data_IF_403395967362
#
_entry.id   IF_403395967362
#
_cell.length_a   1.000
_cell.length_b   1.000
_cell.length_c   1.000
_cell.angle_alpha   90.00
_cell.angle_beta   90.00
_cell.angle_gamma   90.00
#
_symmetry.space_group_name_H-M   'P 1'
#
loop_
_entity.id
_entity.type
_entity.pdbx_description
1 polymer ?
#
# COMPACT_ATOMS: atom_id res chain seq x y z
N UNK A 1 48.42 11.07 12.76
CA UNK A 1 46.88 10.79 12.70
C UNK A 1 46.67 12.13 11.45
N UNK A 2 45.86 11.58 10.56
CA UNK A 2 45.19 12.60 9.27
C UNK A 2 43.43 11.97 9.58
N UNK A 3 42.47 12.60 9.22
CA UNK A 3 42.47 13.46 8.00
C UNK A 3 41.64 14.51 8.11
N UNK A 4 42.00 15.24 6.90
CA UNK A 4 40.88 16.18 6.22
C UNK A 4 39.02 16.24 5.98
N UNK A 5 38.71 16.88 6.46
CA UNK A 5 37.13 17.28 5.57
C UNK A 5 37.03 18.63 5.44
N UNK A 6 36.78 19.36 3.84
CA UNK A 6 36.16 20.10 3.82
C UNK A 6 34.88 20.12 4.01
N UNK A 7 34.44 20.75 4.57
CA UNK A 7 32.84 21.66 4.82
C UNK A 7 32.41 21.89 2.94
N UNK A 8 31.44 20.95 2.57
CA UNK A 8 30.69 21.84 1.10
C UNK A 8 29.85 23.02 0.83
N UNK A 9 29.91 23.70 0.22
CA UNK A 9 29.38 25.02 0.44
C UNK A 9 28.08 24.92 -0.08
N UNK A 10 27.43 25.15 1.05
CA UNK A 10 25.57 25.31 1.08
C UNK A 10 25.47 26.75 0.65
N UNK A 11 24.93 27.01 -0.71
CA UNK A 11 24.74 27.98 -1.87
C UNK A 11 23.36 28.86 -0.94
N UNK A 12 23.37 29.48 0.45
CA UNK A 12 22.20 30.47 0.60
C UNK A 12 22.34 31.35 -0.43
N UNK A 13 20.74 31.67 -0.90
CA UNK A 13 20.49 33.19 -1.05
C UNK A 13 19.08 34.27 -0.88
N UNK A 14 19.71 34.62 0.03
CA UNK A 14 18.56 35.80 0.80
C UNK A 14 17.89 36.59 -0.50
N UNK A 15 16.03 36.37 -0.81
CA UNK A 15 15.94 37.52 -1.47
C UNK A 15 15.41 38.41 -0.62
N UNK A 16 16.10 40.03 -0.50
CA UNK A 16 15.21 40.57 0.26
C UNK A 16 13.81 41.65 -0.20
N UNK A 17 13.33 41.34 0.53
CA UNK A 17 11.67 41.99 0.42
C UNK A 17 11.56 43.11 1.69
N UNK A 18 11.36 44.23 1.11
CA UNK A 18 11.19 45.63 1.15
C UNK A 18 10.50 45.58 2.19
N UNK A 19 10.00 46.15 3.76
CA UNK A 19 9.41 46.96 4.59
C UNK A 19 7.59 45.92 4.54
N UNK A 20 7.59 44.91 5.15
CA UNK A 20 6.93 44.24 6.24
C UNK A 20 7.12 43.04 6.78
N UNK A 21 6.78 42.30 8.22
CA UNK A 21 7.25 41.78 9.32
C UNK A 21 6.65 40.46 8.00
N UNK A 22 7.49 39.84 7.43
CA UNK A 22 7.58 39.07 6.59
C UNK A 22 7.93 37.73 6.73
N UNK A 23 7.39 36.78 7.02
CA UNK A 23 8.29 34.89 7.23
C UNK A 23 9.41 34.96 6.15
N UNK A 24 10.55 34.54 7.11
CA UNK A 24 11.64 34.59 6.11
C UNK A 24 11.55 32.47 5.64
N UNK A 25 10.81 32.61 4.09
CA UNK A 25 11.17 30.97 3.75
C UNK A 25 12.65 31.39 2.82
N UNK A 26 13.64 30.16 4.17
CA UNK A 26 14.76 30.02 3.55
C UNK A 26 14.53 28.66 2.81
N UNK A 27 14.35 28.64 1.59
CA UNK A 27 14.85 27.60 0.09
C UNK A 27 16.39 26.77 0.35
N UNK A 28 16.26 25.62 0.71
CA UNK A 28 17.44 24.63 0.94
C UNK A 28 17.26 23.96 -0.34
N UNK A 29 17.98 24.48 -1.06
CA UNK A 29 18.31 22.64 -2.10
C UNK A 29 19.16 22.00 -1.77
N UNK A 30 18.61 20.91 -1.27
CA UNK A 30 19.77 19.56 -0.50
C UNK A 30 20.03 19.09 -1.95
N UNK A 31 21.68 18.48 -1.69
CA UNK A 31 21.89 17.59 -3.32
C UNK A 31 21.52 16.35 -3.28
N UNK A 32 20.67 15.73 -4.15
CA UNK A 32 20.03 14.41 -4.71
C UNK A 32 21.24 13.84 -4.04
N UNK A 33 21.12 12.79 -2.99
CA UNK A 33 22.13 12.26 -2.82
C UNK A 33 21.06 10.65 -3.51
N UNK A 34 21.56 10.36 -4.72
CA UNK A 34 21.17 8.94 -5.24
C UNK A 34 19.73 8.65 -4.68
N UNK A 35 18.64 8.98 -5.28
CA UNK A 35 17.53 8.65 -5.20
C UNK A 35 17.18 7.24 -5.81
N UNK A 36 17.30 6.57 -4.68
CA UNK A 36 17.02 4.85 -4.73
C UNK A 36 15.10 5.24 -5.35
N UNK A 37 14.76 4.13 -6.76
CA UNK A 37 14.22 4.25 -7.37
C UNK A 37 13.09 2.86 -7.45
N UNK A 38 11.73 2.63 -8.03
CA UNK A 38 11.53 1.02 -7.79
C UNK A 38 10.90 1.67 -8.98
N UNK A 39 10.63 0.48 -10.09
CA UNK A 39 9.52 0.26 -11.23
C UNK A 39 8.61 -0.57 -10.93
N UNK A 40 7.61 0.82 -11.40
CA UNK A 40 5.95 0.19 -11.46
C UNK A 40 5.43 0.08 -12.94
N UNK A 41 5.01 -0.74 -14.02
CA UNK A 41 4.40 -1.02 -15.43
C UNK A 41 5.39 0.13 -16.43
N UNK A 42 6.55 -0.37 -16.05
CA UNK A 42 7.69 0.59 -16.57
C UNK A 42 8.30 1.93 -16.20
N UNK A 43 7.11 2.41 -15.35
CA UNK A 43 7.22 3.90 -14.67
C UNK A 43 8.22 3.82 -14.02
N UNK A 44 9.73 4.62 -13.21
CA UNK A 44 9.97 4.85 -12.38
C UNK A 44 9.87 5.91 -11.31
N UNK A 45 9.66 5.72 -9.84
CA UNK A 45 9.11 6.15 -8.72
C UNK A 45 10.56 6.61 -7.83
N UNK A 46 11.02 7.65 -7.73
CA UNK A 46 11.59 7.76 -6.36
C UNK A 46 11.41 7.92 -5.53
N UNK A 47 12.38 6.98 -4.21
CA UNK A 47 12.47 6.71 -2.76
C UNK A 47 12.30 7.99 -2.42
N UNK A 48 11.25 8.93 -1.93
CA UNK A 48 11.36 10.01 -1.15
C UNK A 48 11.54 9.81 0.30
N UNK A 49 12.75 9.74 0.80
CA UNK A 49 13.05 9.52 2.33
C UNK A 49 12.75 11.41 2.80
N UNK A 50 11.49 11.00 3.54
CA UNK A 50 11.48 12.01 4.64
C UNK A 50 12.16 12.57 5.91
N UNK A 51 13.17 12.91 5.79
CA UNK A 51 14.37 13.08 6.54
C UNK A 51 14.83 14.31 7.41
N UNK A 52 13.05 15.09 7.58
CA UNK A 52 13.12 15.74 8.56
C UNK A 52 11.53 15.61 9.67
N UNK A 53 11.53 14.76 10.52
CA UNK A 53 10.76 14.64 11.58
C UNK A 53 11.28 14.99 12.47
N UNK A 54 11.42 15.69 13.45
CA UNK A 54 12.19 16.10 14.93
C UNK A 54 11.31 15.08 16.04
N UNK A 55 10.66 14.40 15.41
CA UNK A 55 10.19 13.20 16.36
C UNK A 55 10.66 11.58 15.61
N UNK A 56 11.31 10.57 16.38
CA UNK A 56 11.91 9.74 16.38
C UNK A 56 10.96 8.42 15.38
N UNK A 57 10.23 9.06 14.32
CA UNK A 57 9.90 8.32 13.41
C UNK A 57 9.98 7.96 11.92
N UNK A 58 11.20 6.67 11.62
CA UNK A 58 11.38 6.00 10.95
C UNK A 58 10.29 5.21 9.51
N UNK A 59 9.71 6.72 9.17
CA UNK A 59 8.87 6.33 7.69
C UNK A 59 9.82 6.42 6.88
N UNK A 60 10.65 4.87 6.80
CA UNK A 60 11.51 4.86 5.45
C UNK A 60 10.53 3.78 4.75
N UNK A 61 10.28 4.38 3.64
CA UNK A 61 10.28 3.08 2.29
C UNK A 61 11.76 2.41 2.77
N UNK A 62 10.73 0.77 2.43
CA UNK A 62 11.30 -0.38 2.50
C UNK A 62 11.28 -0.92 0.89
N UNK A 63 12.48 -1.03 0.13
CA UNK A 63 12.54 -1.45 -0.85
C UNK A 63 12.49 -2.90 -1.16
N UNK A 64 12.06 -3.97 -1.52
CA UNK A 64 12.15 -5.31 -1.54
C UNK A 64 12.13 -6.25 -0.50
N UNK A 65 11.42 -5.83 1.07
CA UNK A 65 11.75 -6.46 1.92
C UNK A 65 11.64 -8.02 1.78
N UNK A 66 12.76 -8.81 1.95
CA UNK A 66 13.23 -10.36 1.71
C UNK A 66 11.58 -11.07 1.95
N UNK A 67 11.14 -10.57 3.05
CA UNK A 67 10.15 -11.55 3.71
C UNK A 67 8.64 -11.57 2.60
N UNK A 68 8.79 -10.07 2.51
CA UNK A 68 7.47 -9.58 1.64
C UNK A 68 7.65 -10.27 0.08
N UNK A 69 8.88 -9.81 -0.02
CA UNK A 69 9.58 -10.65 -1.81
C UNK A 69 8.50 -11.87 -1.62
N UNK A 70 9.38 -12.85 -0.89
CA UNK A 70 9.40 -14.08 -0.72
C UNK A 70 7.69 -14.41 -0.73
N UNK A 71 6.69 -13.50 0.13
CA UNK A 71 5.39 -14.25 0.42
C UNK A 71 4.40 -13.65 -1.10
N UNK A 72 5.09 -12.54 -1.65
CA UNK A 72 4.34 -12.42 -3.23
C UNK A 72 4.87 -12.96 -4.14
N UNK A 73 6.36 -13.63 -4.15
CA UNK A 73 6.63 -14.45 -5.19
C UNK A 73 5.40 -15.90 -4.65
N UNK A 74 5.41 -16.16 -3.61
CA UNK A 74 4.69 -17.75 -3.01
C UNK A 74 3.18 -17.66 -3.67
N UNK A 75 2.68 -16.06 -3.43
CA UNK A 75 1.12 -16.44 -4.02
C UNK A 75 0.96 -16.11 -5.93
N UNK A 76 2.42 -15.72 -6.38
CA UNK A 76 2.17 -15.55 -7.62
C UNK A 76 2.80 -17.43 -8.54
N UNK A 77 3.03 -17.61 -8.12
CA UNK A 77 3.62 -19.41 -7.74
C UNK A 77 2.86 -20.58 -7.62
N UNK A 78 2.04 -20.58 -6.43
CA UNK A 78 0.80 -20.95 -5.88
C UNK A 78 -0.77 -21.31 -7.22
N UNK A 79 -0.36 -22.39 -7.74
CA UNK A 79 -1.48 -23.09 -8.50
C UNK A 79 -2.67 -23.83 -7.66
N UNK A 80 -3.02 -23.80 -6.70
CA UNK A 80 -3.61 -25.01 -6.07
C UNK A 80 -5.16 -24.08 -6.29
N UNK A 81 -5.86 -25.09 -6.57
CA UNK A 81 -7.33 -25.06 -6.90
C UNK A 81 -8.26 -24.31 -6.03
N UNK A 82 -8.60 -23.38 -6.17
CA UNK A 82 -8.94 -21.85 -4.71
C UNK A 82 -10.44 -22.56 -5.54
N UNK A 83 -11.20 -23.24 -4.07
CA UNK A 83 -12.34 -23.94 -4.12
C UNK A 83 -12.95 -23.58 -2.56
N UNK A 84 -14.47 -23.86 -2.40
CA UNK A 84 -14.80 -23.64 -1.14
C UNK A 84 -14.30 -24.91 0.06
N UNK A 85 -13.59 -24.96 1.32
CA UNK A 85 -13.52 -25.49 2.06
C UNK A 85 -12.14 -25.91 1.82
N UNK A 86 -11.53 -25.19 0.88
CA UNK A 86 -9.65 -25.57 0.45
C UNK A 86 -8.85 -24.91 1.45
N UNK A 87 -7.90 -24.99 1.74
CA UNK A 87 -6.65 -24.53 2.42
C UNK A 87 -5.39 -24.24 1.56
N UNK A 88 -5.58 -23.06 1.56
CA UNK A 88 -4.06 -22.48 0.23
C UNK A 88 -3.22 -22.00 1.63
N UNK A 89 -1.93 -22.79 1.23
CA UNK A 89 -0.82 -23.02 2.28
C UNK A 89 0.63 -22.50 1.22
N UNK A 90 1.24 -21.20 2.14
CA UNK A 90 2.38 -20.99 1.76
C UNK A 90 3.46 -21.98 1.87
N UNK A 91 4.74 -21.92 1.27
CA UNK A 91 5.75 -23.14 1.43
C UNK A 91 6.51 -22.60 3.02
N UNK A 92 7.19 -23.78 3.32
CA UNK A 92 7.92 -23.57 4.65
C UNK A 92 8.30 -22.08 5.10
N UNK A 93 8.46 -21.69 6.25
CA UNK A 93 9.24 -20.24 6.50
C UNK A 93 8.42 -18.98 5.76
N UNK A 94 7.20 -19.49 5.07
CA UNK A 94 6.89 -17.68 4.10
C UNK A 94 5.26 -17.67 5.14
N UNK A 95 5.10 -16.14 5.12
CA UNK A 95 3.93 -15.71 6.24
C UNK A 95 3.23 -14.95 5.23
N UNK A 96 2.09 -14.43 5.50
CA UNK A 96 1.35 -13.40 5.28
C UNK A 96 1.45 -12.48 5.86
N UNK A 97 2.33 -11.68 4.51
CA UNK A 97 2.41 -9.76 4.34
C UNK A 97 4.43 -10.60 5.48
N UNK A 98 5.21 -11.58 5.17
CA UNK A 98 6.02 -11.44 5.90
C UNK A 98 6.00 -11.47 7.38
N UNK A 99 5.03 -11.75 8.23
CA UNK A 99 4.67 -11.71 8.97
C UNK A 99 3.81 -13.01 9.91
N UNK A 100 5.10 -13.67 10.90
CA UNK A 100 4.45 -15.04 11.72
C UNK A 100 3.27 -15.25 12.00
N UNK A 101 2.87 -13.54 12.92
CA UNK A 101 1.53 -14.20 13.62
C UNK A 101 0.38 -13.78 12.73
N UNK A 102 0.13 -13.54 11.38
CA UNK A 102 -0.45 -14.12 10.77
C UNK A 102 -0.60 -14.88 10.39
N UNK A 103 0.47 -15.85 10.35
CA UNK A 103 0.43 -17.54 9.79
C UNK A 103 0.96 -17.57 8.31
N UNK A 104 0.87 -18.78 8.22
CA UNK A 104 1.19 -18.92 6.40
C UNK A 104 0.00 -19.81 6.04
N UNK A 105 -0.84 -19.84 6.01
CA UNK A 105 -2.12 -20.99 5.87
C UNK A 105 -3.38 -19.88 5.42
N UNK A 106 -4.03 -19.91 4.29
CA UNK A 106 -5.74 -18.98 4.18
C UNK A 106 -6.45 -20.37 3.65
N UNK A 107 -7.80 -20.28 4.80
CA UNK A 107 -8.88 -21.08 5.05
C UNK A 107 -10.01 -20.57 3.54
N UNK A 108 -10.26 -21.13 2.84
CA UNK A 108 -11.37 -20.94 1.46
C UNK A 108 -12.62 -20.94 2.20
N UNK A 109 -13.25 -20.14 2.84
CA UNK A 109 -14.39 -20.14 3.25
C UNK A 109 -15.20 -20.49 2.34
N UNK A 110 -16.56 -21.17 2.47
CA UNK A 110 -17.79 -21.77 1.21
C UNK A 110 -18.09 -20.40 0.48
N UNK A 111 -18.07 -18.79 1.72
CA UNK A 111 -18.46 -17.33 0.96
C UNK A 111 -17.52 -17.07 0.54
N UNK A 112 -16.48 -17.21 0.44
CA UNK A 112 -15.42 -16.89 -0.55
C UNK A 112 -15.33 -16.60 -1.80
N UNK A 113 -15.78 -17.76 -2.71
CA UNK A 113 -15.84 -17.68 -4.16
C UNK A 113 -16.95 -16.64 -4.64
N UNK A 114 -18.31 -16.62 -4.20
CA UNK A 114 -19.37 -16.32 -4.75
C UNK A 114 -19.66 -14.73 -4.03
N UNK A 115 -18.55 -14.68 -3.07
CA UNK A 115 -18.38 -13.06 -2.85
C UNK A 115 -17.47 -12.68 -3.27
N UNK A 116 -16.37 -12.97 -3.90
CA UNK A 116 -15.34 -12.82 -4.62
C UNK A 116 -16.13 -12.10 -6.33
N UNK A 117 -17.01 -13.12 -6.32
CA UNK A 117 -17.74 -12.90 -7.79
C UNK A 117 -18.52 -11.58 -8.40
N UNK A 118 -19.10 -11.35 -6.54
CA UNK A 118 -19.43 -10.02 -6.59
C UNK A 118 -19.02 -9.32 -6.34
N UNK A 119 -18.16 -8.79 -5.46
CA UNK A 119 -16.49 -8.26 -5.93
C UNK A 119 -15.93 -7.77 -7.06
N UNK A 120 -15.83 -8.45 -7.77
CA UNK A 120 -15.43 -8.13 -9.65
C UNK A 120 -16.79 -7.61 -10.15
N UNK A 121 -17.39 -7.80 -10.15
CA UNK A 121 -19.07 -7.22 -11.00
C UNK A 121 -18.80 -6.04 -10.59
N UNK A 122 -18.67 -5.62 -8.92
CA UNK A 122 -18.91 -4.15 -8.62
C UNK A 122 -17.64 -3.06 -8.79
N UNK A 123 -16.16 -3.51 -8.90
CA UNK A 123 -14.70 -2.62 -8.71
C UNK A 123 -14.83 -2.80 -10.41
N UNK A 124 -15.17 -3.41 -11.05
CA UNK A 124 -15.10 -3.44 -12.56
C UNK A 124 -16.45 -2.49 -13.40
N UNK A 125 -16.95 -2.21 -12.49
CA UNK A 125 -18.11 -1.08 -13.17
C UNK A 125 -17.56 0.35 -12.88
N UNK A 126 -17.49 0.94 -14.15
CA UNK A 126 -16.33 2.33 -14.46
C UNK A 126 -16.88 3.77 -13.82
N UNK A 127 -18.02 3.07 -13.53
CA UNK A 127 -19.04 4.65 -12.18
C UNK A 127 -18.96 3.69 -11.24
N UNK A 128 -18.71 3.04 -10.94
CA UNK A 128 -17.98 3.23 -9.15
C UNK A 128 -16.84 1.77 -9.05
N UNK A 129 -15.59 1.53 -8.85
CA UNK A 129 -14.76 0.79 -9.17
C UNK A 129 -14.42 1.33 -7.63
N UNK A 130 -15.42 1.48 -6.66
CA UNK A 130 -15.18 1.26 -5.12
C UNK A 130 -16.28 0.36 -4.38
N UNK A 131 -15.63 -0.47 -3.82
CA UNK A 131 -16.76 -1.43 -2.81
C UNK A 131 -16.37 -1.60 -1.15
N UNK A 132 -17.38 -1.83 -0.63
CA UNK A 132 -16.81 -1.83 0.84
C UNK A 132 -17.80 -2.99 1.31
N UNK A 133 -16.62 -3.79 2.20
CA UNK A 133 -17.21 -5.25 2.79
C UNK A 133 -16.96 -4.93 4.26
N UNK A 134 -18.56 -4.82 5.03
CA UNK A 134 -18.96 -4.29 6.37
C UNK A 134 -18.71 -6.00 6.93
N UNK A 135 -18.39 -6.22 8.37
CA UNK A 135 -18.67 -6.90 8.86
C UNK A 135 -18.82 -7.35 10.55
N UNK A 136 -18.64 -8.02 11.27
CA UNK A 136 -17.85 -7.80 12.98
C UNK A 136 -16.73 -8.12 12.65
N UNK A 137 -15.53 -7.51 13.90
CA UNK A 137 -14.80 -8.18 13.89
C UNK A 137 -14.51 -9.93 14.33
N UNK A 138 -13.39 -10.05 13.64
CA UNK A 138 -13.12 -11.77 13.87
C UNK A 138 -13.89 -12.55 12.76
N UNK A 139 -15.02 -11.96 12.00
CA UNK A 139 -15.47 -12.78 10.84
C UNK A 139 -14.54 -13.43 9.78
N UNK A 140 -13.41 -12.93 9.45
CA UNK A 140 -12.49 -13.35 8.44
C UNK A 140 -12.03 -12.42 7.37
N UNK A 141 -12.74 -10.81 7.60
CA UNK A 141 -12.53 -10.04 6.39
C UNK A 141 -11.05 -10.13 6.18
N UNK A 142 -10.19 -10.07 7.26
CA UNK A 142 -8.83 -9.83 6.90
C UNK A 142 -8.11 -10.95 5.95
N UNK A 143 -8.30 -12.42 6.15
CA UNK A 143 -8.52 -13.01 5.24
C UNK A 143 -8.65 -13.57 4.00
N UNK A 144 -10.36 -13.05 3.79
CA UNK A 144 -10.97 -12.55 2.47
C UNK A 144 -9.97 -11.58 1.71
N UNK A 145 -9.38 -10.21 2.71
CA UNK A 145 -8.60 -9.45 2.07
C UNK A 145 -7.05 -10.25 0.93
N UNK A 146 -6.58 -10.99 1.81
CA UNK A 146 -5.13 -12.29 1.45
C UNK A 146 -5.91 -13.27 0.69
N UNK A 147 -7.44 -13.77 0.57
CA UNK A 147 -7.96 -14.30 -0.86
C UNK A 147 -8.23 -13.79 -2.24
N UNK A 148 -8.55 -11.94 -2.05
CA UNK A 148 -8.57 -11.27 -3.23
C UNK A 148 -6.85 -11.47 -3.66
N UNK A 149 -6.08 -10.80 -2.76
CA UNK A 149 -4.94 -10.58 -3.27
C UNK A 149 -3.60 -11.79 -3.69
N UNK A 150 -4.09 -12.92 -3.56
CA UNK A 150 -3.84 -14.26 -3.94
C UNK A 150 -4.59 -14.22 -5.62
N UNK A 151 -5.76 -13.87 -5.83
CA UNK A 151 -6.24 -14.49 -7.07
C UNK A 151 -5.56 -12.95 -8.10
N UNK A 152 -4.99 -11.59 -7.21
CA UNK A 152 -4.21 -10.51 -7.77
C UNK A 152 -3.20 -10.58 -8.46
N UNK A 153 -2.64 -11.63 -7.57
CA UNK A 153 -0.99 -12.10 -7.94
C UNK A 153 -0.89 -13.03 -9.33
N UNK A 154 -1.79 -13.94 -9.30
CA UNK A 154 -1.78 -14.75 -10.36
C UNK A 154 -2.53 -14.35 -11.17
N UNK A 155 -3.23 -12.91 -11.57
CA UNK A 155 -2.95 -12.37 -12.93
C UNK A 155 -2.55 -11.08 -12.78
N UNK A 156 -0.90 -11.73 -11.98
CA UNK A 156 -0.14 -10.25 -12.22
C UNK A 156 -0.56 -8.85 -12.36
N UNK A 157 -1.98 -8.60 -11.18
CA UNK A 157 -1.95 -7.25 -11.37
C UNK A 157 -1.42 -6.28 -10.29
N UNK A 158 -0.78 -5.21 -10.65
CA UNK A 158 -0.44 -3.88 -9.32
C UNK A 158 -1.75 -4.03 -8.47
N UNK A 159 -1.39 -4.32 -7.13
CA UNK A 159 -1.94 -3.89 -6.02
C UNK A 159 -1.19 -3.13 -5.13
N UNK A 160 -1.62 -2.29 -4.19
CA UNK A 160 -1.79 -1.52 -3.06
C UNK A 160 -2.70 -2.15 -1.71
N UNK A 161 -1.62 -3.11 -0.81
CA UNK A 161 -2.08 -3.57 0.20
C UNK A 161 -1.95 -2.58 1.66
N UNK A 162 -3.75 -2.17 2.04
CA UNK A 162 -2.75 -1.43 3.14
C UNK A 162 -3.55 -1.95 4.73
N UNK A 163 -2.71 -1.58 6.01
CA UNK A 163 -3.38 -2.37 7.02
C UNK A 163 -3.03 -1.31 7.98
N UNK A 164 -3.99 -1.03 8.23
CA UNK A 164 -4.76 0.00 9.56
C UNK A 164 -3.96 -0.70 10.69
N UNK A 165 -4.38 -1.95 11.22
CA UNK A 165 -3.28 -2.11 11.81
C UNK A 165 -1.49 -2.21 12.36
N UNK A 166 -0.75 -1.93 11.23
CA UNK A 166 0.60 -1.39 11.05
C UNK A 166 0.88 -0.35 10.66
N UNK A 167 -0.17 0.47 9.97
CA UNK A 167 -0.38 2.03 9.46
C UNK A 167 0.97 2.21 8.48
N UNK A 168 0.86 0.74 7.72
CA UNK A 168 1.56 0.51 6.43
C UNK A 168 0.41 0.21 4.91
N UNK A 169 1.41 0.58 4.08
CA UNK A 169 1.00 0.18 2.70
C UNK A 169 2.16 -0.93 1.85
N UNK A 170 1.13 -1.88 1.35
CA UNK A 170 2.82 -2.88 0.46
C UNK A 170 2.34 -2.79 -0.74
N UNK A 171 3.13 -2.14 -1.61
CA UNK A 171 3.10 -2.41 -3.07
C UNK A 171 3.34 -3.63 -3.77
N UNK A 172 2.81 -4.37 -4.54
CA UNK A 172 2.97 -5.45 -5.38
C UNK A 172 2.88 -5.24 -6.32
N UNK A 173 3.77 -5.13 -7.35
CA UNK A 173 3.34 -5.19 -9.22
C UNK A 173 4.92 -5.86 -9.72
N UNK A 174 4.63 -6.85 -10.37
CA UNK A 174 5.54 -7.84 -10.77
C UNK A 174 6.38 -8.47 -10.28
N UNK A 175 7.56 -8.08 -10.12
CA UNK A 175 8.52 -8.41 -9.38
C UNK A 175 9.22 -7.12 -8.04
N UNK A 176 8.26 -6.02 -8.85
CA UNK A 176 8.41 -5.02 -7.85
C UNK A 176 7.70 -5.39 -6.46
N UNK A 177 8.34 -4.92 -5.56
CA UNK A 177 7.57 -5.15 -3.64
C UNK A 177 8.20 -4.04 -2.80
N UNK A 178 7.28 -3.52 -2.43
CA UNK A 178 7.66 -2.23 -1.90
C UNK A 178 7.18 -2.18 -0.71
N UNK A 179 7.77 -1.74 1.07
CA UNK A 179 6.67 -1.21 2.32
C UNK A 179 6.92 0.39 2.15
N UNK A 180 5.84 0.90 2.79
CA UNK A 180 5.66 2.68 3.41
C UNK A 180 4.56 2.64 3.89
N UNK A 181 4.46 4.06 4.29
CA UNK A 181 3.51 4.50 5.53
C UNK A 181 2.41 4.57 4.64
N UNK A 182 1.34 5.09 5.06
CA UNK A 182 0.06 5.36 4.59
C UNK A 182 0.23 6.30 3.78
N UNK A 183 0.98 7.56 3.59
CA UNK A 183 1.38 8.59 2.94
C UNK A 183 2.27 8.28 1.65
N UNK A 184 2.79 7.25 1.18
CA UNK A 184 3.32 6.51 0.11
C UNK A 184 2.92 5.88 -0.87
N UNK A 185 2.93 5.92 -1.93
CA UNK A 185 2.18 5.19 -3.15
C UNK A 185 1.29 6.23 -3.62
N UNK A 186 0.92 7.15 -3.50
CA UNK A 186 -0.09 8.13 -4.35
C UNK A 186 -0.41 7.96 -5.73
N UNK A 187 1.00 8.23 -5.92
CA UNK A 187 0.69 8.52 -7.55
C UNK A 187 0.39 7.19 -8.23
N UNK A 188 0.62 6.08 -7.59
CA UNK A 188 -0.14 4.92 -7.83
C UNK A 188 -1.20 4.39 -7.50
N UNK A 189 -1.94 5.01 -6.21
CA UNK A 189 -3.65 4.81 -6.24
C UNK A 189 -4.01 5.85 -7.40
N UNK A 190 -3.54 6.57 -7.93
CA UNK A 190 -4.33 7.78 -8.97
C UNK A 190 -4.58 7.17 -10.19
N UNK A 191 -3.73 5.69 -10.53
CA UNK A 191 -3.81 4.72 -11.57
C UNK A 191 -4.72 4.62 -11.76
N UNK A 192 -6.07 4.16 -12.15
CA UNK A 192 -7.53 3.32 -12.43
C UNK A 192 -6.96 1.39 -12.67
N UNK A 193 -5.80 1.22 -12.99
CA UNK A 193 -5.38 -0.02 -13.22
C UNK A 193 -5.03 -0.47 -11.91
N UNK A 194 -4.60 0.36 -10.73
CA UNK A 194 -4.09 -0.40 -9.45
C UNK A 194 -5.42 -0.91 -8.82
N UNK A 195 -5.05 -2.22 -7.94
CA UNK A 195 -5.77 -2.22 -7.37
C UNK A 195 -6.00 -1.87 -5.97
N UNK A 196 -6.60 -1.12 -5.12
CA UNK A 196 -6.22 -1.30 -3.68
C UNK A 196 -7.25 -1.66 -2.64
N UNK A 197 -6.82 -2.66 -2.13
CA UNK A 197 -7.18 -3.19 -0.59
C UNK A 197 -7.02 -2.45 0.92
N UNK A 198 -7.98 -2.29 1.52
CA UNK A 198 -8.00 -1.54 2.41
C UNK A 198 -8.29 -2.59 3.81
N UNK A 199 -7.36 -3.02 4.85
CA UNK A 199 -8.17 -3.90 5.82
C UNK A 199 -8.04 -2.40 7.11
N UNK A 200 -8.76 -2.23 7.80
CA UNK A 200 -9.66 -1.43 8.46
C UNK A 200 -8.57 -0.11 9.06
N UNK A 201 -8.38 0.55 7.63
CA UNK A 201 -8.16 1.94 7.62
C UNK A 201 -8.98 2.91 7.05
N UNK A 202 -8.81 3.75 6.96
CA UNK A 202 -9.98 5.03 5.99
C UNK A 202 -9.01 5.53 4.60
N UNK A 203 -9.33 4.74 3.54
CA UNK A 203 -8.50 4.75 2.62
C UNK A 203 -8.54 6.74 1.88
N UNK A 204 -7.54 7.18 1.15
CA UNK A 204 -7.63 8.15 0.56
C UNK A 204 -8.74 8.33 -0.28
N UNK A 205 -8.99 9.47 -0.87
CA UNK A 205 -9.89 9.85 -2.12
C UNK A 205 -8.67 9.33 -3.51
N UNK A 206 -9.04 8.82 -4.18
CA UNK A 206 -7.82 7.71 -5.05
C UNK A 206 -9.08 7.34 -6.36
N UNK A 207 -8.14 7.01 -7.56
CA UNK A 207 -8.83 6.31 -8.72
C UNK A 207 -8.75 5.03 -8.67
N UNK A 208 -8.04 4.45 -7.98
CA UNK A 208 -7.41 2.44 -7.40
C UNK A 208 -8.82 2.34 -7.76
N UNK A 209 -8.90 1.62 -8.23
CA UNK A 209 -9.98 -0.35 -7.80
C UNK A 209 -9.88 -0.50 -6.42
N UNK A 210 -11.10 0.18 -5.51
CA UNK A 210 -10.70 0.01 -4.30
C UNK A 210 -12.06 -1.21 -3.83
N UNK A 211 -11.48 -1.84 -2.20
CA UNK A 211 -11.87 -2.85 -1.77
C UNK A 211 -11.88 -2.29 -0.14
N UNK A 212 -12.41 -1.82 0.63
CA UNK A 212 -12.63 -1.35 1.60
C UNK A 212 -13.30 -2.66 2.84
N UNK A 213 -12.17 -3.37 3.65
CA UNK A 213 -12.31 -4.22 4.48
C UNK A 213 -12.73 -3.55 5.55
N UNK A 214 -14.03 -3.36 5.96
CA UNK A 214 -14.10 -2.64 7.64
C UNK A 214 -15.05 -3.61 8.36
N UNK A 215 -15.03 -2.49 9.91
CA UNK A 215 -16.42 -3.04 10.69
C UNK A 215 -17.17 -1.50 10.19
N UNK A 216 -18.65 -1.94 10.71
CA UNK A 216 -19.37 -1.08 10.24
C UNK A 216 -19.59 0.39 11.64
N UNK A 217 -18.53 1.19 11.08
CA UNK A 217 -18.38 2.60 11.85
C UNK A 217 -18.36 3.26 11.30
N UNK A 218 -19.42 4.17 11.27
CA UNK A 218 -19.92 5.42 10.39
C UNK A 218 -19.26 5.98 10.43
N UNK A 219 -18.06 6.77 10.70
CA UNK A 219 -16.54 7.33 10.19
C UNK A 219 -16.07 6.77 9.34
N UNK A 220 -15.80 5.46 9.16
CA UNK A 220 -15.13 5.16 7.97
C UNK A 220 -15.67 4.17 6.84
N UNK A 221 -16.93 3.88 7.02
CA UNK A 221 -17.42 3.48 5.33
C UNK A 221 -18.31 4.74 4.67
N UNK A 222 -19.13 5.68 5.99
CA UNK A 222 -19.97 6.70 5.20
C UNK A 222 -19.27 7.42 4.87
N UNK A 223 -17.95 8.01 5.38
CA UNK A 223 -17.78 8.98 4.25
C UNK A 223 -16.91 8.76 3.04
N UNK A 224 -16.18 7.23 3.23
CA UNK A 224 -16.02 6.80 1.47
C UNK A 224 -17.10 6.70 0.88
N UNK A 225 -18.08 5.74 1.36
CA UNK A 225 -19.22 6.05 0.29
C UNK A 225 -19.73 6.83 -0.06
N UNK A 226 -20.10 8.37 1.24
CA UNK A 226 -20.17 9.65 0.29
C UNK A 226 -19.28 9.95 -1.03
N UNK A 227 -18.04 9.94 -0.76
CA UNK A 227 -17.09 10.45 -1.45
C UNK A 227 -16.46 9.47 -2.75
N UNK A 228 -17.15 8.53 -2.70
CA UNK A 228 -16.33 7.47 -3.95
C UNK A 228 -17.70 6.85 -4.45
N UNK A 229 -18.96 6.51 -3.76
CA UNK A 229 -19.94 5.43 -4.65
C UNK A 229 -21.47 6.62 -4.33
N UNK A 230 -21.87 6.46 -5.64
CA UNK A 230 -23.31 6.64 -5.82
C UNK A 230 -23.81 5.70 -4.96
N UNK A 231 -24.39 6.52 -3.66
CA UNK A 231 -25.85 6.17 -3.03
C UNK A 231 -26.95 6.61 -3.51
#
# INVERSE_FOLDING_TARGET
>A
MDPTYPVGDAAFSVVPNDGAVGDIHVLVDLPAHRETEFVVNGVRYPVIHHRFSLHPVRHSIDLYPPELVAFWRALRTNHTAVEANAVVKLPEGIHLLGDPALGSQVYIRPCYPPLLKLCWKSIHDPKSPHLVILGNPGIGKKFFGFFILLQLARENKTVVYESGLSKSRYLFAGDTVVKGSQDDFVDILDLPTTYYIVDAAQPPKCQAMTILLTKPKLEVWYSFAEDNCDI
#
